data_IF_604715054382
#
_entry.id   IF_604715054382
#
_cell.length_a   1.000
_cell.length_b   1.000
_cell.length_c   1.000
_cell.angle_alpha   90.00
_cell.angle_beta   90.00
_cell.angle_gamma   90.00
#
_symmetry.space_group_name_H-M   'P 1'
#
loop_
_entity.id
_entity.type
_entity.pdbx_description
1 polymer ?
#
# COMPACT_ATOMS: atom_id res chain seq x y z
N UNK A 1 35.99 6.25 -26.47
CA UNK A 1 35.33 6.14 -25.43
C UNK A 1 34.70 5.34 -25.25
N UNK A 2 35.26 3.74 -24.80
CA UNK A 2 34.34 2.48 -25.07
C UNK A 2 33.06 2.47 -23.83
N UNK A 3 31.92 2.54 -24.29
CA UNK A 3 30.72 2.40 -23.69
C UNK A 3 30.90 1.15 -22.86
N UNK A 4 31.47 -0.18 -23.77
CA UNK A 4 31.60 -1.65 -22.96
C UNK A 4 32.25 -1.22 -21.52
N UNK A 5 33.54 -0.52 -21.60
CA UNK A 5 34.09 -0.17 -19.97
C UNK A 5 33.72 0.78 -19.16
N UNK A 6 33.13 1.98 -19.38
CA UNK A 6 32.11 2.66 -18.43
C UNK A 6 31.10 1.62 -17.75
N UNK A 7 30.59 0.44 -18.89
CA UNK A 7 29.09 -0.14 -17.90
C UNK A 7 29.69 -1.36 -17.10
N UNK A 8 31.19 -1.66 -17.59
CA UNK A 8 31.97 -2.34 -16.29
C UNK A 8 32.53 -2.18 -15.20
N UNK A 9 32.49 -0.76 -15.08
CA UNK A 9 33.27 -0.29 -13.78
C UNK A 9 31.84 0.44 -12.85
N UNK A 10 30.93 0.50 -13.79
CA UNK A 10 29.24 0.50 -13.13
C UNK A 10 28.33 -0.59 -12.74
N UNK A 11 28.91 -1.72 -12.97
CA UNK A 11 28.21 -3.13 -12.82
C UNK A 11 29.46 -3.88 -11.96
N UNK A 12 30.58 -3.09 -11.56
CA UNK A 12 31.44 -3.81 -10.38
C UNK A 12 30.08 -4.78 -9.70
N UNK A 13 29.53 -5.48 -9.52
CA UNK A 13 28.67 -6.52 -8.73
C UNK A 13 29.89 -6.21 -7.32
N UNK A 14 29.86 -5.60 -6.17
CA UNK A 14 30.57 -5.84 -5.23
C UNK A 14 30.48 -7.85 -4.88
N UNK A 15 31.52 -8.46 -4.64
CA UNK A 15 31.36 -9.39 -4.18
C UNK A 15 30.09 -9.97 -3.14
N UNK A 16 29.37 -10.05 -2.98
CA UNK A 16 27.96 -10.55 -2.67
C UNK A 16 28.82 -11.09 -0.92
N UNK A 17 28.94 -10.79 -0.38
CA UNK A 17 29.17 -11.09 1.27
C UNK A 17 28.60 -13.00 1.23
N UNK A 18 29.66 -13.54 2.00
CA UNK A 18 30.19 -14.96 1.57
C UNK A 18 28.71 -15.73 2.20
N UNK A 19 27.48 -15.43 2.89
CA UNK A 19 26.60 -15.41 3.37
C UNK A 19 25.02 -15.27 2.07
N UNK A 20 25.24 -14.45 1.81
CA UNK A 20 24.45 -13.62 0.84
C UNK A 20 23.60 -14.88 -0.05
N UNK A 21 24.04 -15.74 -0.40
CA UNK A 21 23.25 -17.16 -0.69
C UNK A 21 22.21 -17.95 0.21
N UNK A 22 23.35 -17.68 1.26
CA UNK A 22 22.13 -18.69 2.35
C UNK A 22 21.21 -17.70 2.71
N UNK A 23 21.12 -16.46 3.31
CA UNK A 23 20.35 -15.29 3.13
C UNK A 23 19.05 -15.75 2.25
N UNK A 24 19.68 -15.52 1.00
CA UNK A 24 18.54 -15.59 0.42
C UNK A 24 17.85 -16.69 0.26
N UNK A 25 18.66 -18.00 0.08
CA UNK A 25 18.02 -19.75 0.43
C UNK A 25 17.35 -19.67 1.86
N UNK A 26 17.35 -18.87 2.67
CA UNK A 26 16.97 -18.90 4.09
C UNK A 26 15.31 -18.25 3.55
N UNK A 27 15.42 -16.45 3.12
CA UNK A 27 14.21 -16.40 2.85
C UNK A 27 13.47 -16.57 1.16
N UNK A 28 13.89 -17.59 0.68
CA UNK A 28 13.35 -18.22 -0.54
C UNK A 28 12.09 -19.59 0.13
N UNK A 29 13.32 -20.14 1.38
CA UNK A 29 12.78 -21.05 2.07
C UNK A 29 11.36 -20.94 2.98
N UNK A 30 11.56 -19.59 3.36
CA UNK A 30 10.31 -19.27 4.55
C UNK A 30 8.85 -18.98 3.89
N UNK A 31 8.03 -19.98 3.72
CA UNK A 31 6.77 -20.00 3.56
C UNK A 31 6.23 -18.87 3.99
N UNK A 32 6.05 -18.10 3.18
CA UNK A 32 5.29 -16.61 3.05
C UNK A 32 4.52 -16.80 4.15
N UNK A 33 4.25 -15.67 5.08
CA UNK A 33 3.46 -15.30 6.45
C UNK A 33 2.47 -14.86 5.70
N UNK A 34 0.97 -15.88 5.80
CA UNK A 34 -0.32 -15.69 6.00
C UNK A 34 -0.65 -14.31 6.75
N UNK A 35 -0.47 -13.05 6.27
CA UNK A 35 -0.82 -12.12 6.62
C UNK A 35 -2.06 -11.80 7.12
N UNK A 36 -3.34 -12.16 6.20
CA UNK A 36 -4.75 -12.37 6.02
C UNK A 36 -5.35 -12.19 7.53
N UNK A 37 -5.12 -13.09 8.89
CA UNK A 37 -5.32 -13.56 9.92
C UNK A 37 -5.00 -12.31 10.71
N UNK A 38 -3.78 -11.05 9.98
CA UNK A 38 -3.61 -10.27 11.13
C UNK A 38 -4.65 -9.19 11.11
N UNK A 39 -5.33 -9.02 10.13
CA UNK A 39 -7.33 -8.23 10.00
C UNK A 39 -7.56 -8.51 11.24
N UNK A 40 -8.07 -9.40 11.58
CA UNK A 40 -8.72 -9.93 12.70
C UNK A 40 -8.34 -9.54 14.17
N UNK A 41 -6.80 -9.11 14.23
CA UNK A 41 -5.90 -8.36 15.34
C UNK A 41 -6.40 -7.38 15.68
N UNK A 42 -7.38 -6.48 14.75
CA UNK A 42 -7.58 -5.12 14.64
C UNK A 42 -9.12 -4.94 15.32
N UNK A 43 -9.41 -4.21 15.95
CA UNK A 43 -11.11 -3.17 16.82
C UNK A 43 -10.86 -2.82 15.43
N UNK A 44 -11.60 -2.31 14.80
CA UNK A 44 -12.37 -1.42 13.76
C UNK A 44 -13.17 -0.27 14.32
N UNK A 45 -13.21 0.72 14.61
CA UNK A 45 -14.22 1.91 14.87
C UNK A 45 -14.66 2.77 14.07
N UNK A 46 -15.97 2.93 13.48
CA UNK A 46 -16.46 3.62 12.65
C UNK A 46 -17.01 4.73 12.55
N UNK A 47 -18.09 5.44 12.09
CA UNK A 47 -19.24 6.68 11.79
C UNK A 47 -19.68 6.16 10.92
N UNK A 48 -20.73 7.22 10.44
CA UNK A 48 -21.79 7.21 9.10
C UNK A 48 -20.68 7.95 8.37
N UNK A 49 -19.63 8.50 8.57
CA UNK A 49 -19.03 9.14 7.32
C UNK A 49 -17.86 8.10 6.74
N UNK A 50 -17.09 6.80 7.47
CA UNK A 50 -16.31 6.42 7.20
C UNK A 50 -15.80 5.50 8.50
N UNK A 51 -14.46 4.71 8.17
CA UNK A 51 -13.57 4.46 9.03
C UNK A 51 -13.03 5.41 10.36
N UNK A 52 -13.47 5.52 11.52
CA UNK A 52 -12.08 6.53 12.50
C UNK A 52 -11.12 5.69 13.39
N UNK A 53 -11.45 4.64 13.23
CA UNK A 53 -9.70 3.93 14.11
C UNK A 53 -9.55 2.64 13.76
N UNK A 54 -8.44 2.54 13.42
CA UNK A 54 -8.16 0.96 13.61
C UNK A 54 -6.77 0.96 14.69
N UNK A 55 -6.78 0.18 15.22
CA UNK A 55 -5.99 -0.09 16.73
C UNK A 55 -6.22 -2.13 17.48
N UNK A 56 -4.67 -2.46 17.55
CA UNK A 56 -4.81 -3.20 18.10
C UNK A 56 -5.92 -4.24 18.98
N UNK A 57 -6.62 -5.57 18.51
CA UNK A 57 -7.83 -5.39 19.59
C UNK A 57 -8.90 -6.61 18.73
N UNK A 58 -10.06 -6.98 19.04
CA UNK A 58 -10.77 -7.18 18.39
C UNK A 58 -12.40 -6.79 18.22
N UNK A 59 -12.98 -7.20 17.28
CA UNK A 59 -14.59 -6.43 17.74
C UNK A 59 -14.84 -5.00 16.67
N UNK A 60 -16.19 -4.68 16.64
CA UNK A 60 -16.30 -3.31 15.35
C UNK A 60 -16.88 -2.64 16.88
N UNK A 61 -16.88 -1.25 16.69
CA UNK A 61 -17.11 0.06 17.17
C UNK A 61 -17.71 0.56 16.40
N UNK A 62 -19.39 0.14 16.39
CA UNK A 62 -20.39 1.54 15.71
C UNK A 62 -21.96 1.40 15.90
N UNK A 63 -21.66 3.03 15.91
CA UNK A 63 -23.26 3.42 16.85
C UNK A 63 -24.22 3.13 16.17
N UNK A 64 -23.63 2.74 14.42
CA UNK A 64 -25.34 2.51 13.80
C UNK A 64 -24.99 1.55 12.88
N UNK A 65 -26.07 1.22 11.61
CA UNK A 65 -25.69 0.61 11.11
C UNK A 65 -24.94 0.71 9.66
N UNK A 66 -25.20 2.35 9.62
CA UNK A 66 -24.02 2.61 8.13
C UNK A 66 -22.36 2.67 8.78
N UNK A 67 -22.17 2.97 9.98
CA UNK A 67 -21.05 2.94 10.57
C UNK A 67 -20.59 0.93 10.66
N UNK A 68 -21.77 0.44 10.81
CA UNK A 68 -21.30 -1.27 11.38
C UNK A 68 -20.59 -1.70 9.72
N UNK A 69 -21.45 -1.25 8.76
CA UNK A 69 -20.85 -1.57 7.20
C UNK A 69 -19.56 -1.01 6.43
N UNK A 70 -19.03 0.42 7.20
CA UNK A 70 -17.84 0.97 7.13
C UNK A 70 -16.91 -0.28 7.93
N UNK A 71 -17.70 -0.54 8.80
CA UNK A 71 -16.19 -1.11 10.03
C UNK A 71 -16.20 -2.73 8.92
N UNK A 72 -17.27 -3.53 8.82
CA UNK A 72 -17.25 -4.81 8.18
C UNK A 72 -16.67 -4.65 6.68
N UNK A 73 -16.55 -3.60 5.83
CA UNK A 73 -15.72 -2.96 4.44
C UNK A 73 -14.43 -3.19 4.72
N UNK A 74 -14.32 -2.61 6.13
CA UNK A 74 -12.77 -2.28 5.93
C UNK A 74 -12.61 -3.74 6.24
N UNK A 75 -12.62 -4.24 7.25
CA UNK A 75 -12.09 -5.87 7.88
C UNK A 75 -11.64 -6.63 6.30
N UNK A 76 -12.87 -6.74 5.53
CA UNK A 76 -12.39 -7.33 4.47
C UNK A 76 -12.19 -6.74 3.44
N UNK A 77 -11.86 -5.54 3.17
CA UNK A 77 -11.07 -4.86 2.49
C UNK A 77 -9.24 -4.97 3.22
N UNK A 78 -9.19 -4.81 4.51
CA UNK A 78 -8.11 -5.17 5.27
C UNK A 78 -7.40 -6.61 4.78
N UNK A 79 -8.52 -7.44 5.21
CA UNK A 79 -8.08 -9.09 4.88
C UNK A 79 -7.50 -9.32 3.06
N UNK A 80 -8.25 -8.74 2.36
CA UNK A 80 -7.91 -8.90 1.22
C UNK A 80 -6.79 -8.12 0.51
N UNK A 81 -6.44 -7.02 1.22
CA UNK A 81 -5.11 -6.40 1.12
C UNK A 81 -3.54 -7.39 1.50
N UNK A 82 -3.92 -7.59 3.07
CA UNK A 82 -2.94 -8.49 3.63
C UNK A 82 -2.82 -9.80 2.90
N UNK A 83 -3.82 -10.12 1.83
CA UNK A 83 -3.43 -11.36 1.14
C UNK A 83 -2.95 -10.99 -0.36
N UNK A 84 -2.51 -9.79 -0.61
CA UNK A 84 -2.00 -9.10 -1.77
C UNK A 84 -3.02 -9.91 -2.54
N UNK A 85 -4.06 -9.33 -2.03
CA UNK A 85 -5.30 -9.60 -3.62
C UNK A 85 -6.41 -7.97 -3.73
N UNK A 86 -5.77 -7.04 -2.77
CA UNK A 86 -6.35 -5.24 -3.03
C UNK A 86 -4.79 -4.57 -2.74
N UNK A 87 -5.27 -3.43 -3.60
CA UNK A 87 -4.00 -2.66 -3.93
C UNK A 87 -4.43 -1.61 -3.38
N UNK A 88 -5.46 -0.73 -3.35
CA UNK A 88 -6.45 0.03 -2.77
C UNK A 88 -7.91 -0.03 -1.81
N UNK A 89 -7.80 0.94 -0.85
CA UNK A 89 -8.84 0.44 0.07
C UNK A 89 -9.97 1.37 -0.60
N UNK A 90 -10.94 1.04 -0.40
CA UNK A 90 -12.57 2.00 -0.71
C UNK A 90 -13.71 2.20 0.15
N UNK A 91 -13.38 1.61 1.08
CA UNK A 91 -14.16 2.13 2.65
C UNK A 91 -13.49 3.40 2.89
N UNK A 92 -14.34 4.69 2.87
CA UNK A 92 -14.30 5.78 3.33
C UNK A 92 -13.37 5.55 4.91
N UNK A 93 -12.55 6.80 4.84
CA UNK A 93 -12.11 7.24 6.50
C UNK A 93 -12.84 8.80 6.65
N UNK A 94 -12.83 8.79 8.25
CA UNK A 94 -13.92 9.56 8.78
C UNK A 94 -12.28 10.13 9.70
N UNK A 95 -12.11 11.72 8.79
CA UNK A 95 -10.92 12.17 10.03
C UNK A 95 -10.98 13.31 10.40
N UNK A 96 -12.83 13.58 11.01
CA UNK A 96 -13.51 15.08 11.31
C UNK A 96 -12.59 14.85 12.67
N UNK A 97 -12.35 16.01 13.57
CA UNK A 97 -12.33 16.12 14.71
C UNK A 97 -10.81 16.00 14.87
N UNK A 98 -9.97 15.39 14.37
CA UNK A 98 -8.49 15.59 14.27
C UNK A 98 -7.95 17.09 14.07
N UNK A 99 -7.06 17.90 14.77
CA UNK A 99 -6.27 18.83 14.46
C UNK A 99 -6.33 19.10 13.11
N UNK A 100 -6.49 20.21 12.20
CA UNK A 100 -6.19 20.46 10.65
C UNK A 100 -5.26 20.19 10.31
N UNK A 101 -4.18 20.45 10.61
CA UNK A 101 -2.63 19.63 10.56
C UNK A 101 -2.56 18.45 10.44
N UNK A 102 -2.68 17.74 11.09
CA UNK A 102 -2.86 16.01 11.26
C UNK A 102 -3.99 15.82 10.05
N UNK A 103 -5.08 16.08 10.04
CA UNK A 103 -5.94 15.91 9.12
C UNK A 103 -5.46 16.06 7.20
N UNK A 104 -4.53 17.04 7.12
CA UNK A 104 -4.12 17.70 6.09
C UNK A 104 -3.02 16.52 5.68
N UNK A 105 -2.30 16.07 6.73
CA UNK A 105 -1.14 15.10 6.80
C UNK A 105 -1.47 13.43 6.01
N UNK A 106 -2.39 13.44 7.05
CA UNK A 106 -3.00 11.91 6.72
C UNK A 106 -4.25 11.80 5.70
N UNK A 107 -4.36 13.18 4.78
CA UNK A 107 -5.20 13.40 3.84
C UNK A 107 -4.65 13.00 2.85
N UNK A 108 -3.18 13.94 2.66
CA UNK A 108 -2.23 13.30 1.81
C UNK A 108 -1.72 12.38 1.50
N UNK A 109 -0.87 11.73 2.83
CA UNK A 109 -0.50 10.37 2.69
C UNK A 109 -1.38 9.11 2.15
N UNK A 110 -2.88 9.40 2.47
CA UNK A 110 -3.31 8.52 1.87
C UNK A 110 -3.31 8.48 0.40
N UNK A 111 -2.78 9.94 -0.36
CA UNK A 111 -2.96 9.67 -1.42
C UNK A 111 -1.16 9.31 -2.16
N UNK A 112 -0.59 8.17 -1.35
CA UNK A 112 0.62 7.46 -1.82
C UNK A 112 0.26 6.46 -2.55
N UNK A 113 0.86 6.18 -3.24
CA UNK A 113 0.10 5.06 -4.11
C UNK A 113 0.63 3.92 -3.54
N UNK A 114 0.09 2.27 -3.74
CA UNK A 114 0.18 1.06 -3.57
C UNK A 114 1.77 1.15 -4.60
N UNK A 115 2.97 0.47 -3.32
CA UNK A 115 3.92 0.12 -3.88
C UNK A 115 5.44 1.21 -3.79
N UNK A 116 4.78 2.34 -3.43
CA UNK A 116 5.31 3.56 -3.59
C UNK A 116 5.55 4.18 -2.12
N UNK A 117 6.93 4.89 -2.13
CA UNK A 117 6.93 5.81 -0.92
C UNK A 117 7.66 7.19 -1.01
N UNK A 118 7.10 8.05 -0.39
CA UNK A 118 7.85 9.28 -0.06
C UNK A 118 8.33 9.72 0.77
N UNK A 119 9.33 10.60 0.69
CA UNK A 119 9.62 11.14 2.04
C UNK A 119 8.89 11.88 3.14
N UNK A 120 8.94 12.47 4.42
CA UNK A 120 8.98 13.15 5.12
C UNK A 120 8.44 14.72 4.55
N UNK A 121 9.33 14.80 4.43
CA UNK A 121 10.00 16.64 3.55
C UNK A 121 9.35 16.47 2.24
N UNK A 122 9.40 15.50 1.74
CA UNK A 122 8.17 15.66 0.32
C UNK A 122 6.82 16.10 0.72
N UNK A 123 6.40 14.97 1.65
CA UNK A 123 4.66 15.55 2.32
C UNK A 123 4.69 16.72 2.91
N UNK A 124 6.08 17.22 3.72
CA UNK A 124 5.63 18.39 4.05
C UNK A 124 5.54 19.42 2.84
N UNK A 125 6.67 19.09 2.01
CA UNK A 125 6.27 20.21 0.70
C UNK A 125 4.75 20.19 0.04
N UNK A 126 4.21 18.98 -0.38
CA UNK A 126 3.13 18.85 -0.55
C UNK A 126 2.02 19.30 0.24
N UNK A 127 2.22 19.82 1.60
CA UNK A 127 1.13 20.29 2.14
C UNK A 127 1.24 21.52 2.70
N UNK A 128 2.01 22.07 2.03
CA UNK A 128 2.43 23.87 1.77
C UNK A 128 3.59 24.35 2.99
N UNK A 129 3.95 23.36 4.00
CA UNK A 129 4.38 23.33 4.80
C UNK A 129 6.39 22.53 4.90
N UNK A 130 7.16 23.12 3.95
CA UNK A 130 8.20 22.29 3.80
C UNK A 130 9.48 22.54 5.04
N UNK A 131 9.59 23.27 5.94
CA UNK A 131 10.10 23.26 6.78
C UNK A 131 9.61 22.27 8.12
N UNK A 132 8.26 21.58 7.68
CA UNK A 132 7.44 20.72 8.94
C UNK A 132 8.10 19.16 8.74
N UNK A 133 8.67 18.75 8.24
CA UNK A 133 8.76 17.45 8.40
C UNK A 133 9.17 16.37 9.53
N UNK A 134 9.41 17.07 10.77
CA UNK A 134 9.21 16.85 11.66
C UNK A 134 7.97 16.75 12.58
N UNK A 135 7.33 17.86 11.94
CA UNK A 135 5.68 17.63 12.32
C UNK A 135 4.86 17.07 11.94
N UNK A 136 5.58 16.70 10.54
CA UNK A 136 4.53 15.45 9.61
C UNK A 136 4.99 14.16 10.71
N UNK A 137 5.79 13.82 10.45
CA UNK A 137 6.39 12.73 11.33
C UNK A 137 5.22 12.45 12.89
N UNK A 138 5.59 13.69 13.29
CA UNK A 138 4.64 13.06 14.51
C UNK A 138 3.15 13.02 14.29
N UNK A 139 2.33 13.68 13.12
CA UNK A 139 1.35 13.77 12.65
C UNK A 139 0.80 12.04 12.23
N UNK A 140 1.45 11.45 12.14
CA UNK A 140 1.51 10.65 11.50
C UNK A 140 1.90 8.79 12.10
N UNK A 141 2.87 9.52 12.93
CA UNK A 141 2.79 8.75 14.27
C UNK A 141 1.31 8.64 15.28
N UNK A 142 0.69 9.66 15.33
CA UNK A 142 -0.81 10.12 15.84
C UNK A 142 -1.92 9.29 14.53
N UNK A 143 -1.71 8.81 13.24
CA UNK A 143 -2.38 8.17 12.39
C UNK A 143 -3.18 6.89 13.28
N UNK A 144 -5.23 7.26 13.17
CA UNK A 144 -6.00 6.58 13.89
C UNK A 144 -6.03 5.41 13.41
N UNK A 145 -5.72 5.03 12.07
CA UNK A 145 -6.53 4.54 11.08
C UNK A 145 -5.50 3.98 9.67
N UNK A 146 -4.15 2.94 10.89
CA UNK A 146 -3.15 2.65 9.94
C UNK A 146 -3.53 1.94 9.17
N UNK A 147 -2.14 1.65 8.05
CA UNK A 147 -2.37 0.28 7.34
C UNK A 147 -3.38 1.09 6.06
N UNK A 148 -4.53 1.74 6.07
CA UNK A 148 -5.99 2.13 4.97
C UNK A 148 -5.29 3.71 5.06
N UNK A 149 -4.89 4.70 6.22
CA UNK A 149 -4.27 5.60 5.48
C UNK A 149 -2.61 5.12 5.78
N UNK A 150 -1.82 4.89 4.60
CA UNK A 150 -0.47 4.49 4.82
C UNK A 150 0.44 5.34 5.20
N UNK A 151 0.51 4.82 6.51
CA UNK A 151 1.77 6.12 7.39
C UNK A 151 2.83 5.28 7.14
N UNK A 152 2.99 3.88 7.10
CA UNK A 152 4.12 3.23 6.37
C UNK A 152 4.80 3.00 5.30
N UNK A 153 4.04 4.09 4.02
CA UNK A 153 5.11 4.20 2.84
C UNK A 153 5.96 5.77 3.09
N UNK A 154 5.61 6.51 4.35
CA UNK A 154 6.35 7.55 4.48
C UNK A 154 7.41 6.94 5.03
N UNK A 155 8.61 7.59 4.65
CA UNK A 155 10.00 7.39 5.04
C UNK A 155 11.42 8.29 5.02
N UNK A 156 12.17 8.40 5.84
CA UNK A 156 13.16 9.27 5.72
C UNK A 156 14.11 9.68 4.51
N UNK A 157 14.52 11.00 4.66
CA UNK A 157 15.34 10.94 2.85
C UNK A 157 16.22 10.28 2.62
N UNK A 158 17.04 9.53 3.53
CA UNK A 158 18.20 8.87 3.60
C UNK A 158 17.76 7.46 3.11
N UNK A 159 16.33 7.13 2.74
CA UNK A 159 15.84 5.77 2.67
C UNK A 159 15.69 5.34 3.68
N UNK A 160 16.21 5.58 4.96
CA UNK A 160 16.11 5.00 5.98
C UNK A 160 14.44 4.47 6.76
N UNK A 161 14.32 3.40 7.27
CA UNK A 161 12.87 3.72 8.41
C UNK A 161 12.83 4.56 9.48
N UNK A 162 11.84 5.73 9.33
CA UNK A 162 11.41 6.33 10.45
C UNK A 162 10.44 5.45 11.83
N UNK A 163 9.79 6.33 12.45
CA UNK A 163 9.36 5.04 13.41
C UNK A 163 7.95 5.03 12.75
N UNK A 164 7.53 3.61 13.10
CA UNK A 164 6.40 3.53 13.01
C UNK A 164 5.28 2.70 14.18
N UNK A 165 3.83 3.01 13.82
CA UNK A 165 3.40 2.64 15.31
C UNK A 165 3.22 1.41 15.90
N UNK A 166 2.95 0.51 14.38
CA UNK A 166 3.23 -0.66 15.22
C UNK A 166 4.80 -1.53 14.81
N UNK A 167 5.63 -0.65 14.59
CA UNK A 167 7.30 -1.13 15.17
C UNK A 167 7.57 -0.99 13.68
N UNK A 168 9.11 -1.47 13.21
CA UNK A 168 9.89 -1.73 12.36
C UNK A 168 9.25 -2.84 11.44
N UNK A 169 9.03 -4.15 12.28
CA UNK A 169 8.84 -5.38 11.52
C UNK A 169 7.58 -5.29 10.48
N UNK A 170 6.60 -4.56 11.27
CA UNK A 170 5.01 -4.88 10.43
C UNK A 170 5.30 -3.56 9.22
N UNK A 171 6.52 -2.62 9.07
CA UNK A 171 6.22 -1.32 8.20
C UNK A 171 6.96 -1.93 6.95
N UNK A 172 8.33 -3.65 7.56
CA UNK A 172 8.87 -3.92 6.25
C UNK A 172 7.93 -4.90 5.87
N UNK A 173 6.91 -5.58 6.35
CA UNK A 173 5.81 -6.48 5.77
C UNK A 173 5.21 -6.16 4.99
N UNK A 174 4.25 -4.96 5.16
CA UNK A 174 3.26 -4.35 4.31
C UNK A 174 4.01 -4.21 3.40
N UNK A 175 5.09 -3.32 3.29
CA UNK A 175 6.32 -2.62 2.64
C UNK A 175 6.82 -3.50 1.09
N UNK A 176 6.93 -5.20 1.62
CA UNK A 176 7.60 -6.29 1.08
C UNK A 176 6.55 -6.79 0.58
N UNK A 177 4.69 -6.65 1.30
CA UNK A 177 3.85 -6.72 0.55
C UNK A 177 3.40 -6.27 -1.02
N UNK A 178 3.50 -4.92 -0.50
CA UNK A 178 3.00 -3.95 -1.70
C UNK A 178 3.95 -4.52 -2.68
N UNK A 179 5.54 -4.79 -2.44
CA UNK A 179 6.34 -4.84 -3.79
C UNK A 179 6.02 -5.78 -4.37
N UNK A 180 5.68 -7.12 -3.56
CA UNK A 180 5.48 -8.04 -4.36
C UNK A 180 4.16 -8.59 -4.96
N UNK A 181 3.55 -7.21 -4.95
CA UNK A 181 1.99 -7.55 -5.58
C UNK A 181 1.74 -7.11 -6.76
N UNK A 182 1.61 -7.66 -7.93
CA UNK A 182 1.23 -7.19 -8.74
C UNK A 182 0.02 -5.87 -9.30
N UNK A 183 0.10 -4.57 -9.54
CA UNK A 183 -1.08 -3.67 -9.42
C UNK A 183 -2.35 -3.92 -10.31
N UNK A 184 -1.61 -4.34 -11.43
CA UNK A 184 -2.53 -4.61 -13.10
C UNK A 184 -2.87 -6.12 -13.28
N UNK A 185 -4.06 -6.13 -12.92
CA UNK A 185 -4.24 -7.82 -13.69
C UNK A 185 -5.57 -7.36 -15.30
N UNK A 186 -5.51 -7.75 -16.13
CA UNK A 186 -5.92 -8.10 -17.09
C UNK A 186 -6.69 -9.66 -17.16
N UNK A 187 -7.65 -9.65 -17.70
CA UNK A 187 -8.52 -10.83 -18.48
C UNK A 187 -8.31 -11.18 -19.76
N UNK A 188 -7.44 -12.54 -20.28
CA UNK A 188 -7.50 -12.96 -21.48
C UNK A 188 -8.73 -12.91 -22.35
N UNK A 189 -10.07 -13.32 -21.80
CA UNK A 189 -11.22 -13.06 -22.25
C UNK A 189 -11.30 -11.84 -22.42
N UNK A 190 -12.12 -10.72 -21.45
CA UNK A 190 -12.40 -9.68 -21.76
C UNK A 190 -11.62 -8.48 -22.69
N UNK A 191 -10.40 -8.86 -22.36
CA UNK A 191 -9.29 -7.93 -22.84
C UNK A 191 -9.22 -6.66 -21.90
N UNK A 192 -9.82 -6.85 -20.46
CA UNK A 192 -9.76 -5.62 -19.98
C UNK A 192 -8.67 -5.49 -18.86
N UNK A 193 -8.00 -4.36 -18.21
CA UNK A 193 -7.10 -4.37 -17.56
C UNK A 193 -8.14 -3.70 -16.54
N UNK A 194 -7.60 -4.40 -14.77
CA UNK A 194 -8.26 -3.37 -13.78
C UNK A 194 -6.97 -3.20 -12.80
N UNK A 195 -7.21 -2.68 -12.03
CA UNK A 195 -6.55 -2.54 -10.70
C UNK A 195 -7.18 -3.96 -9.85
N UNK A 196 -5.78 -4.45 -8.99
CA UNK A 196 -5.87 -5.30 -8.13
C UNK A 196 -6.84 -5.26 -6.83
N UNK A 197 -7.95 -6.32 -6.73
CA UNK A 197 -9.01 -6.00 -5.74
C UNK A 197 -10.39 -5.52 -6.53
N UNK A 198 -10.08 -4.85 -7.78
CA UNK A 198 -11.67 -4.67 -8.58
C UNK A 198 -12.82 -5.20 -8.40
N UNK A 199 -14.21 -5.30 -8.50
CA UNK A 199 -15.10 -6.31 -8.81
C UNK A 199 -15.09 -6.93 -9.65
N UNK A 200 -14.64 -6.60 -10.92
CA UNK A 200 -14.29 -7.23 -12.57
C UNK A 200 -13.28 -8.31 -12.16
N UNK A 201 -12.36 -7.77 -11.70
CA UNK A 201 -10.86 -8.08 -11.42
C UNK A 201 -11.01 -9.73 -10.62
N UNK A 202 -11.65 -9.53 -9.46
CA UNK A 202 -11.98 -10.11 -8.49
C UNK A 202 -13.13 -11.45 -9.01
N UNK A 203 -13.98 -11.08 -10.15
CA UNK A 203 -14.43 -12.59 -11.14
C UNK A 203 -13.46 -13.18 -12.43
N UNK A 204 -12.20 -12.86 -12.85
CA UNK A 204 -11.52 -13.42 -13.39
C UNK A 204 -11.08 -14.43 -12.62
N UNK A 205 -11.06 -15.65 -13.95
CA UNK A 205 -10.40 -16.74 -13.31
C UNK A 205 -8.53 -17.50 -13.51
N UNK A 206 -8.13 -17.81 -12.10
CA UNK A 206 -6.60 -17.40 -12.62
C UNK A 206 -6.03 -17.93 -13.95
N UNK A 207 -6.96 -19.03 -14.41
CA UNK A 207 -6.20 -19.41 -16.03
C UNK A 207 -6.45 -17.75 -16.81
N UNK A 208 -7.55 -17.31 -16.61
CA UNK A 208 -7.60 -15.69 -17.48
C UNK A 208 -6.90 -14.95 -17.22
N UNK A 209 -5.95 -14.76 -16.03
CA UNK A 209 -5.35 -13.63 -15.52
C UNK A 209 -3.94 -13.15 -16.45
N UNK A 210 -3.74 -12.11 -16.72
CA UNK A 210 -2.39 -11.45 -16.75
C UNK A 210 -1.94 -10.33 -16.27
N UNK A 211 -0.72 -10.37 -16.02
CA UNK A 211 -0.05 -8.81 -15.61
C UNK A 211 0.62 -8.29 -16.24
N UNK A 212 0.18 -6.76 -15.95
CA UNK A 212 0.86 -5.31 -16.59
C UNK A 212 1.57 -4.61 -15.47
N UNK A 213 3.02 -4.01 -16.13
CA UNK A 213 3.49 -3.54 -15.72
C UNK A 213 2.47 -2.14 -15.71
N UNK A 214 2.04 -1.63 -16.82
CA UNK A 214 1.47 -0.23 -16.52
C UNK A 214 0.08 -0.65 -17.28
N UNK A 215 -0.69 0.58 -17.44
CA UNK A 215 -1.35 0.86 -18.56
C UNK A 215 -1.37 0.59 -20.29
N UNK A 216 -0.37 1.96 -20.05
CA UNK A 216 0.21 1.92 -21.52
C UNK A 216 0.67 0.67 -22.42
N UNK A 217 1.17 -0.63 -21.48
CA UNK A 217 1.75 -1.86 -21.92
C UNK A 217 0.44 -2.52 -21.86
N UNK A 218 -0.40 -2.70 -21.45
CA UNK A 218 -1.78 -3.24 -21.36
C UNK A 218 -2.40 -2.76 -22.73
N UNK A 219 -2.54 -1.47 -23.18
CA UNK A 219 -3.15 -1.11 -24.23
C UNK A 219 -2.11 -1.22 -25.89
N UNK A 220 -0.92 -1.62 -25.38
CA UNK A 220 -0.35 -1.44 -26.29
C UNK A 220 -0.37 -3.37 -27.14
N UNK A 221 -0.80 -4.20 -26.29
CA UNK A 221 -1.61 -5.44 -26.32
C UNK A 221 -2.84 -5.63 -26.86
N UNK A 222 -3.65 -4.83 -26.75
CA UNK A 222 -5.13 -4.50 -27.36
C UNK A 222 -5.67 -4.94 -25.69
N UNK A 223 -5.68 -4.04 -24.79
CA UNK A 223 -6.36 -4.19 -23.63
C UNK A 223 -7.06 -2.78 -23.30
N UNK A 224 -8.16 -2.66 -22.96
CA UNK A 224 -8.43 -1.47 -22.33
C UNK A 224 -8.69 -1.70 -20.76
N UNK A 225 -8.47 -0.10 -20.38
CA UNK A 225 -8.53 -0.06 -19.14
C UNK A 225 -9.93 0.14 -18.41
N UNK A 226 -10.46 -0.82 -17.03
CA UNK A 226 -11.44 -0.86 -16.82
C UNK A 226 -12.14 0.53 -16.27
N UNK A 227 -13.71 0.78 -16.78
CA UNK A 227 -14.00 1.83 -16.68
C UNK A 227 -15.16 1.90 -15.19
N UNK A 228 -14.78 1.05 -14.03
CA UNK A 228 -15.08 0.82 -12.93
C UNK A 228 -13.83 1.19 -12.27
N UNK A 229 -12.62 0.71 -11.98
CA UNK A 229 -11.41 0.92 -11.01
C UNK A 229 -10.92 1.88 -11.52
N UNK A 230 -10.63 2.36 -13.05
CA UNK A 230 -9.63 3.46 -13.85
C UNK A 230 -8.77 3.13 -13.48
N UNK A 231 -7.78 2.81 -13.83
CA UNK A 231 -6.40 1.77 -13.74
C UNK A 231 -5.61 2.86 -14.29
N UNK A 232 -5.82 3.99 -15.01
CA UNK A 232 -4.62 4.56 -15.66
C UNK A 232 -4.86 6.13 -14.87
N UNK A 233 -5.75 6.10 -13.65
CA UNK A 233 -5.59 7.63 -13.08
C UNK A 233 -4.87 7.42 -11.49
N UNK A 234 -4.35 6.60 -11.18
CA UNK A 234 -2.99 5.97 -10.65
C UNK A 234 -1.99 6.49 -10.84
N UNK A 235 -1.80 7.75 -11.70
CA UNK A 235 -0.46 8.11 -11.78
C UNK A 235 -0.07 9.23 -10.97
#
# INVERSE_FOLDING_TARGET
MDLDLMLREFFTAAVPPRDALARLRRGLGARPRRLEPLADRFRIEASDRGVTRLQPGRGVGAPSHRARRHAERAREELREYLAGRRTFFAVPVDLDGLPEFQAAVLAHAARVPFGEVVSYATLAQRIGHPRAARAVGNALARNPVPVIVPCHRVVREDGSWGHYAFGHAMKTLLLTLERATPVLVGSTTTRIVCRRGCPHEQRVADSNRVVFASVPDARSVGYRPCRVCRPARVA
#
